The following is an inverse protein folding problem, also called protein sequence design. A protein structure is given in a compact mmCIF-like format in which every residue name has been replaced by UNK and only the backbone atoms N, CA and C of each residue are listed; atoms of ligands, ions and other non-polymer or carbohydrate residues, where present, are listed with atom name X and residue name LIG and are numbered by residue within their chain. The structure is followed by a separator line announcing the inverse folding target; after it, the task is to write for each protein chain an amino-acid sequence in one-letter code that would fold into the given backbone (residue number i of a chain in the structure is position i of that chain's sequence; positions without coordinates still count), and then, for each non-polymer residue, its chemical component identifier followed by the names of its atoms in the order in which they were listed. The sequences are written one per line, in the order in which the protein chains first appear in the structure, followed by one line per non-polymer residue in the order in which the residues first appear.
data_IF_641519903726
#
_entry.id   IF_641519903726
#
_cell.length_a   1.000
_cell.length_b   1.000
_cell.length_c   1.000
_cell.angle_alpha   90.00
_cell.angle_beta   90.00
_cell.angle_gamma   90.00
#
_symmetry.space_group_name_H-M   'P 1'
#
loop_
_entity.id
_entity.type
_entity.pdbx_description
1 polymer ?
#
# COMPACT_ATOMS: atom_id res chain seq x y z
N UNK A 1 -12.55 -54.28 -20.64
CA UNK A 1 -13.54 -53.09 -19.34
C UNK A 1 -12.57 -52.55 -18.67
N UNK A 2 -11.12 -53.68 -18.46
CA UNK A 2 -9.87 -52.64 -17.27
C UNK A 2 -9.40 -51.52 -17.43
N UNK A 3 -9.17 -51.59 -18.57
CA UNK A 3 -8.31 -50.51 -19.67
C UNK A 3 -8.91 -49.36 -19.62
N UNK A 4 -10.06 -49.26 -20.32
CA UNK A 4 -10.75 -47.74 -20.15
C UNK A 4 -10.71 -47.17 -18.62
N UNK A 5 -11.31 -47.97 -17.53
CA UNK A 5 -11.03 -47.60 -16.05
C UNK A 5 -9.74 -46.56 -15.79
N UNK A 6 -8.45 -47.44 -16.10
CA UNK A 6 -7.43 -46.79 -16.33
C UNK A 6 -6.52 -45.92 -16.48
N UNK A 7 -7.38 -45.13 -17.71
CA UNK A 7 -7.16 -44.35 -18.33
C UNK A 7 -8.14 -43.00 -17.60
N UNK A 8 -9.48 -43.22 -17.47
CA UNK A 8 -10.32 -41.96 -16.93
C UNK A 8 -9.53 -41.71 -15.46
N UNK A 9 -8.85 -42.56 -14.65
CA UNK A 9 -7.83 -42.06 -13.28
C UNK A 9 -6.92 -41.20 -13.91
N UNK A 10 -5.77 -41.88 -14.80
CA UNK A 10 -5.06 -40.64 -15.08
C UNK A 10 -5.32 -39.11 -15.41
N UNK A 11 -6.24 -38.73 -16.39
CA UNK A 11 -6.51 -37.85 -16.80
C UNK A 11 -7.81 -36.84 -15.45
N UNK A 12 -8.20 -37.51 -14.57
CA UNK A 12 -8.64 -36.79 -13.36
C UNK A 12 -7.73 -36.34 -13.09
N UNK A 13 -6.22 -37.04 -12.38
CA UNK A 13 -5.23 -36.76 -11.32
C UNK A 13 -4.81 -35.01 -12.02
N UNK A 14 -4.84 -35.13 -13.23
CA UNK A 14 -3.91 -34.01 -14.11
C UNK A 14 -4.71 -32.64 -13.62
N UNK A 15 -6.06 -33.06 -13.89
CA UNK A 15 -7.26 -31.60 -13.49
C UNK A 15 -6.89 -31.59 -12.26
N UNK A 16 -6.80 -32.00 -11.49
CA UNK A 16 -7.04 -31.53 -9.65
C UNK A 16 -5.37 -30.70 -9.27
N UNK A 17 -4.62 -31.55 -10.04
CA UNK A 17 -2.99 -30.42 -9.97
C UNK A 17 -2.66 -29.28 -10.34
N UNK A 18 -3.70 -29.13 -11.16
CA UNK A 18 -3.65 -27.43 -11.65
C UNK A 18 -4.40 -26.34 -10.87
N UNK A 19 -5.66 -26.90 -10.53
CA UNK A 19 -5.91 -26.02 -9.75
C UNK A 19 -6.02 -25.58 -8.14
N UNK A 20 -4.84 -26.57 -7.63
CA UNK A 20 -3.63 -26.27 -6.27
C UNK A 20 -2.82 -25.20 -6.70
N UNK A 21 -2.59 -24.91 -7.91
CA UNK A 21 -1.58 -24.18 -8.64
C UNK A 21 -2.03 -22.23 -8.19
N UNK A 22 -3.58 -22.48 -8.25
CA UNK A 22 -4.32 -21.24 -8.34
C UNK A 22 -4.40 -20.40 -6.90
N UNK A 23 -3.83 -21.10 -6.13
CA UNK A 23 -4.23 -20.22 -4.38
C UNK A 23 -3.89 -19.22 -4.02
N UNK A 24 -2.69 -18.71 -4.50
CA UNK A 24 -1.66 -18.18 -3.21
C UNK A 24 -1.42 -16.72 -3.92
N UNK A 25 -2.27 -16.18 -4.47
CA UNK A 25 -1.97 -14.95 -5.68
C UNK A 25 -2.91 -13.79 -5.61
N UNK A 26 -4.07 -14.11 -3.90
CA UNK A 26 -4.58 -12.67 -4.09
C UNK A 26 -4.90 -11.99 -2.59
N UNK A 27 -3.55 -11.50 -2.33
CA UNK A 27 -3.75 -10.43 -1.01
C UNK A 27 -4.07 -9.47 -2.22
N UNK A 28 -5.37 -8.43 -1.92
CA UNK A 28 -6.16 -7.89 -2.94
C UNK A 28 -5.43 -6.75 -2.31
N UNK A 29 -4.45 -6.57 -3.48
CA UNK A 29 -3.75 -5.66 -4.18
C UNK A 29 -4.58 -4.90 -4.81
N UNK A 30 -5.35 -3.89 -4.55
CA UNK A 30 -6.17 -3.29 -5.81
C UNK A 30 -6.19 -2.97 -7.13
N UNK A 31 -4.76 -2.90 -7.61
CA UNK A 31 -4.16 -3.10 -8.35
C UNK A 31 -3.67 -1.74 -9.61
N UNK A 32 -4.61 -0.77 -8.51
CA UNK A 32 -4.53 0.87 -8.86
C UNK A 32 -3.14 0.97 -9.15
N UNK A 33 -2.37 1.23 -8.20
CA UNK A 33 -0.95 1.88 -7.88
C UNK A 33 0.22 1.04 -8.47
N UNK A 34 1.13 0.62 -8.54
CA UNK A 34 2.35 0.20 -8.41
C UNK A 34 3.20 0.01 -7.81
N UNK A 35 3.60 -1.44 -6.91
CA UNK A 35 4.58 -1.54 -6.06
C UNK A 35 5.91 -1.33 -7.38
N UNK A 36 5.83 -1.17 -8.08
CA UNK A 36 7.11 -1.52 -9.64
C UNK A 36 7.53 0.27 -9.61
N UNK A 37 6.53 0.83 -9.35
CA UNK A 37 6.46 2.50 -9.42
C UNK A 37 6.52 3.13 -7.96
N UNK A 38 7.06 2.20 -7.11
CA UNK A 38 7.78 2.76 -5.55
C UNK A 38 6.32 3.05 -4.53
N UNK A 39 5.00 2.97 -5.27
CA UNK A 39 3.77 2.48 -4.19
C UNK A 39 3.77 1.50 -2.89
N UNK A 40 4.03 1.53 -1.76
CA UNK A 40 3.71 0.75 -0.43
C UNK A 40 2.69 1.25 -0.42
N UNK A 41 1.87 -0.28 0.61
CA UNK A 41 1.03 -0.27 1.14
C UNK A 41 1.14 0.00 2.63
N UNK A 42 0.39 0.84 3.73
CA UNK A 42 0.78 1.35 5.15
C UNK A 42 -0.28 1.67 5.91
N UNK A 43 -0.61 2.40 7.12
CA UNK A 43 -1.73 2.62 8.02
C UNK A 43 -1.19 4.38 8.37
N UNK A 44 -2.22 4.81 8.61
CA UNK A 44 -2.07 6.49 9.28
C UNK A 44 -1.85 5.78 11.01
N UNK A 45 -0.70 6.61 11.65
CA UNK A 45 -0.62 6.45 12.69
C UNK A 45 -0.41 7.88 13.91
N UNK A 46 0.01 8.78 12.79
CA UNK A 46 -0.11 10.34 13.58
C UNK A 46 -1.01 11.42 12.28
N UNK A 47 -1.26 12.12 12.85
CA UNK A 47 -2.39 13.31 12.31
C UNK A 47 -2.60 14.25 12.88
N UNK A 48 -1.77 15.52 12.55
CA UNK A 48 -2.49 17.03 12.43
C UNK A 48 -1.48 18.28 11.70
N UNK A 49 -1.50 19.44 12.17
CA UNK A 49 -0.99 20.86 11.90
C UNK A 49 0.10 21.19 12.62
N UNK A 50 0.86 22.16 11.98
CA UNK A 50 1.42 23.30 12.98
C UNK A 50 3.03 22.19 13.10
N UNK A 51 4.01 22.93 13.81
CA UNK A 51 5.74 22.89 13.80
C UNK A 51 5.91 21.54 14.49
N UNK A 52 4.66 21.05 15.21
CA UNK A 52 5.15 19.56 16.20
C UNK A 52 5.31 18.29 15.21
N UNK A 53 4.43 18.36 14.49
CA UNK A 53 4.24 17.54 13.83
C UNK A 53 5.11 17.91 12.17
N UNK A 54 5.29 19.23 11.54
CA UNK A 54 6.41 19.51 10.90
C UNK A 54 7.59 18.75 11.09
N UNK A 55 7.96 19.11 11.87
CA UNK A 55 9.39 19.01 12.41
C UNK A 55 9.69 17.06 12.13
N UNK A 56 8.60 16.39 12.14
CA UNK A 56 9.04 15.33 11.69
C UNK A 56 8.56 14.70 10.32
N UNK A 57 8.54 15.62 9.43
CA UNK A 57 8.82 15.63 8.01
C UNK A 57 9.45 15.21 7.50
N UNK A 58 9.78 14.08 5.85
CA UNK A 58 10.54 13.23 5.55
C UNK A 58 11.34 14.56 5.31
N UNK A 59 12.71 14.56 5.26
CA UNK A 59 14.00 15.08 4.66
C UNK A 59 13.71 15.71 3.31
N UNK A 60 13.20 14.72 2.30
CA UNK A 60 13.20 14.84 1.03
C UNK A 60 11.69 15.49 0.62
N UNK A 61 11.01 15.75 1.22
CA UNK A 61 9.48 16.15 1.46
C UNK A 61 9.39 17.17 1.74
N UNK A 62 10.32 18.16 2.64
CA UNK A 62 10.53 19.74 2.28
C UNK A 62 10.08 20.50 2.02
N UNK A 63 10.88 20.10 0.81
CA UNK A 63 10.78 21.07 -0.53
C UNK A 63 9.57 21.00 -1.55
N UNK A 64 8.64 20.34 -0.69
CA UNK A 64 7.52 19.98 -2.12
C UNK A 64 6.25 21.16 -1.53
N UNK A 65 6.23 21.93 -2.97
CA UNK A 65 5.29 23.22 -3.20
C UNK A 65 3.88 23.19 -1.63
N UNK A 66 3.28 21.78 -1.61
CA UNK A 66 2.01 21.71 -0.59
C UNK A 66 2.54 22.72 0.85
N UNK A 67 3.58 23.04 1.13
CA UNK A 67 4.58 23.00 2.46
C UNK A 67 4.11 24.59 2.57
N UNK A 68 3.71 25.67 1.19
CA UNK A 68 4.11 27.12 1.05
C UNK A 68 2.05 26.91 1.19
N UNK A 69 1.34 26.07 0.94
CA UNK A 69 -0.15 26.37 1.35
C UNK A 69 -0.66 26.45 2.73
N UNK A 70 -1.36 27.45 2.85
CA UNK A 70 -1.79 27.93 4.54
C UNK A 70 -2.83 26.51 4.78
N UNK A 71 -2.63 25.88 5.99
CA UNK A 71 -3.51 25.01 6.39
C UNK A 71 -3.06 23.84 6.35
N UNK A 72 -1.72 23.32 5.73
CA UNK A 72 -1.18 21.77 5.39
C UNK A 72 -1.32 21.01 6.80
N UNK A 73 -2.15 19.99 6.40
CA UNK A 73 -1.82 19.14 7.66
C UNK A 73 -1.00 17.60 6.89
N UNK A 74 -0.49 17.15 8.21
CA UNK A 74 0.73 16.39 8.21
C UNK A 74 0.21 15.21 8.80
N UNK A 75 0.27 13.41 7.97
CA UNK A 75 -0.14 12.21 8.22
C UNK A 75 1.38 12.10 8.61
N UNK A 76 1.58 11.07 9.57
CA UNK A 76 2.65 9.66 9.61
C UNK A 76 2.12 8.39 9.61
N UNK A 77 2.71 7.70 8.11
CA UNK A 77 2.22 6.42 7.97
C UNK A 77 3.25 5.31 8.41
N UNK A 78 2.92 4.79 8.54
CA UNK A 78 3.90 2.99 8.78
C UNK A 78 3.69 2.39 7.50
N UNK A 79 4.61 2.13 7.03
CA UNK A 79 4.34 1.21 5.71
C UNK A 79 5.81 -0.28 6.11
N UNK A 80 5.93 -0.83 5.54
CA UNK A 80 6.57 -2.02 5.45
C UNK A 80 7.77 -1.79 4.42
N UNK A 81 9.02 -1.64 4.70
CA UNK A 81 10.46 -1.41 3.34
C UNK A 81 11.46 -2.20 4.12
N UNK A 82 11.55 -2.63 3.21
CA UNK A 82 13.30 -4.20 2.88
C UNK A 82 13.03 -4.85 4.70
N UNK A 83 12.04 -5.52 4.51
CA UNK A 83 11.63 -6.28 5.83
C UNK A 83 11.88 -5.41 7.35
N UNK A 84 11.60 -4.35 7.35
CA UNK A 84 11.66 -3.47 8.56
C UNK A 84 10.40 -2.20 8.31
N UNK A 85 9.44 -2.00 9.69
CA UNK A 85 8.20 -1.11 9.62
C UNK A 85 9.16 0.16 9.66
N UNK A 86 8.61 1.04 8.84
CA UNK A 86 9.39 2.80 8.33
C UNK A 86 8.25 3.20 9.18
N UNK A 87 8.12 4.61 9.24
CA UNK A 87 7.47 5.47 9.70
C UNK A 87 7.90 6.70 8.54
N UNK A 88 6.85 7.60 8.23
CA UNK A 88 7.01 8.39 6.93
C UNK A 88 6.12 9.72 7.24
N UNK A 89 6.08 10.84 7.69
CA UNK A 89 5.95 11.91 7.41
C UNK A 89 5.40 12.81 6.55
N UNK A 90 4.18 13.13 5.50
CA UNK A 90 3.77 13.49 4.47
C UNK A 90 2.91 14.58 4.30
N UNK A 91 3.21 15.63 3.84
CA UNK A 91 2.16 16.70 3.67
C UNK A 91 0.78 16.36 2.54
N UNK A 92 -0.16 17.18 3.76
CA UNK A 92 -1.62 16.40 2.89
C UNK A 92 -2.35 17.57 2.52
N UNK A 93 -3.16 17.37 1.49
CA UNK A 93 -4.26 19.12 1.61
C UNK A 93 -4.71 19.29 2.51
N UNK A 94 -5.65 20.21 3.48
CA UNK A 94 -6.13 20.83 4.48
C UNK A 94 -7.37 20.38 4.63
N UNK A 95 -8.04 19.94 3.10
CA UNK A 95 -9.26 19.28 3.19
C UNK A 95 -9.16 17.83 3.41
N UNK A 96 -7.83 17.64 3.60
CA UNK A 96 -7.84 16.05 3.96
C UNK A 96 -8.66 15.28 5.15
N UNK A 97 -9.16 14.46 5.12
CA UNK A 97 -9.88 13.82 6.47
C UNK A 97 -9.24 12.59 6.65
N UNK A 98 -7.84 12.37 7.47
CA UNK A 98 -7.43 11.26 7.65
C UNK A 98 -8.01 11.38 9.20
N UNK A 99 -7.57 9.94 9.44
CA UNK A 99 -7.92 9.17 11.11
C UNK A 99 -6.61 8.06 11.15
N UNK A 100 -6.30 8.13 12.11
CA UNK A 100 -5.62 6.97 12.75
C UNK A 100 -6.05 6.09 12.57
N UNK A 101 -5.36 4.88 11.97
CA UNK A 101 -5.47 3.25 10.96
C UNK A 101 -6.00 3.29 9.97
N UNK A 102 -6.60 4.51 9.29
CA UNK A 102 -7.02 4.44 7.83
C UNK A 102 -5.76 3.89 6.69
N UNK A 103 -6.43 3.10 6.67
CA UNK A 103 -5.22 2.15 5.34
C UNK A 103 -4.83 3.37 4.38
N UNK A 104 -3.37 3.14 3.60
CA UNK A 104 -3.42 4.10 2.71
C UNK A 104 -2.19 3.21 1.78
N UNK A 105 -2.54 3.94 0.58
CA UNK A 105 -0.93 3.58 -0.53
C UNK A 105 -0.35 5.02 -0.25
N UNK A 106 1.21 5.27 -0.08
CA UNK A 106 2.19 6.02 -0.23
C UNK A 106 3.01 5.54 -1.03
N UNK A 107 4.10 6.86 -1.74
CA UNK A 107 4.78 6.58 -2.64
C UNK A 107 6.11 6.89 -1.65
N UNK A 108 7.08 6.35 -1.04
CA UNK A 108 7.95 6.74 -0.37
C UNK A 108 9.36 7.85 -1.49
N UNK A 109 9.33 7.33 -2.58
CA UNK A 109 10.54 8.13 -3.07
C UNK A 109 9.96 9.21 -4.02
N UNK A 110 8.74 9.48 -4.29
CA UNK A 110 8.33 10.82 -4.75
C UNK A 110 7.24 11.17 -3.31
N UNK A 111 7.68 12.67 -3.10
CA UNK A 111 7.13 13.13 -2.01
C UNK A 111 5.59 14.12 -2.93
N UNK A 112 5.40 14.35 -3.75
CA UNK A 112 4.82 15.51 -4.53
C UNK A 112 3.26 14.43 -5.00
N UNK A 113 3.75 12.59 -5.25
CA UNK A 113 2.62 11.71 -5.06
C UNK A 113 2.07 11.88 -3.65
N UNK A 114 -0.02 12.05 -3.81
CA UNK A 114 -0.50 11.99 -2.90
C UNK A 114 -0.64 10.63 -1.96
N UNK A 115 -1.21 11.03 -0.93
CA UNK A 115 -1.66 10.02 0.12
C UNK A 115 -2.55 9.40 -0.19
N UNK A 116 -3.08 8.29 -1.00
CA UNK A 116 -4.06 7.23 -1.27
C UNK A 116 -4.54 6.73 -0.55
N UNK A 117 -5.84 7.01 -0.41
CA UNK A 117 -6.67 5.76 0.42
C UNK A 117 -6.79 4.35 -0.05
N UNK A 118 -6.56 3.49 0.38
CA UNK A 118 -6.86 1.89 0.64
C UNK A 118 -8.12 1.72 0.68
N UNK A 119 -9.19 0.73 0.22
CA UNK A 119 -9.85 0.01 0.70
C UNK A 119 -9.67 -1.17 1.38
N UNK A 120 -10.77 -1.35 2.48
CA UNK A 120 -10.64 -2.27 3.59
C UNK A 120 -10.85 -3.75 3.12
#
# INVERSE_FOLDING_TARGET
MKEMLMRYCLNATALLAAALLAGCANVVYEGRLSWKEGWREGWVTDVGKGAAIAGKLAEDCKLVPLMRSEGVQYVTIRYWRSGRATLRTVPTTADSHWNVKDLVYLNPRDCNAPVERRAS
#
